data_IF_217722782933
#
_entry.id   IF_217722782933
#
_cell.length_a   1.000
_cell.length_b   1.000
_cell.length_c   1.000
_cell.angle_alpha   90.00
_cell.angle_beta   90.00
_cell.angle_gamma   90.00
#
_symmetry.space_group_name_H-M   'P 1'
#
loop_
_entity.id
_entity.type
_entity.pdbx_description
1 polymer ?
#
# COMPACT_ATOMS: atom_id res chain seq x y z
N UNK A 1 -35.54 8.18 64.19
CA UNK A 1 -35.18 7.61 62.90
C UNK A 1 -34.61 7.88 61.71
N UNK A 2 -34.46 9.73 61.72
CA UNK A 2 -34.31 10.77 60.77
C UNK A 2 -32.96 11.06 60.53
N UNK A 3 -32.00 10.79 61.43
CA UNK A 3 -30.79 10.91 61.29
C UNK A 3 -29.54 10.28 60.70
N UNK A 4 -29.77 8.90 60.46
CA UNK A 4 -29.08 7.51 59.97
C UNK A 4 -28.88 7.77 58.46
N UNK A 5 -30.04 8.64 57.33
CA UNK A 5 -30.33 8.99 56.49
C UNK A 5 -29.57 10.03 56.29
N UNK A 6 -29.36 11.01 56.98
CA UNK A 6 -28.29 12.46 56.41
C UNK A 6 -26.95 12.01 56.12
N UNK A 7 -26.12 11.30 56.72
CA UNK A 7 -24.97 11.00 56.36
C UNK A 7 -24.23 10.11 55.00
N UNK A 8 -25.14 9.60 54.42
CA UNK A 8 -25.01 9.00 53.41
C UNK A 8 -25.07 10.01 52.23
N UNK A 9 -25.52 11.51 52.30
CA UNK A 9 -25.90 12.44 50.87
C UNK A 9 -24.35 13.00 51.23
N UNK A 10 -23.13 13.56 51.79
CA UNK A 10 -22.35 13.94 52.00
C UNK A 10 -21.28 13.38 51.04
N UNK A 11 -20.73 14.57 50.16
CA UNK A 11 -19.36 14.41 49.78
C UNK A 11 -19.06 13.03 48.73
N UNK A 12 -19.81 13.15 47.34
CA UNK A 12 -19.22 12.98 46.29
C UNK A 12 -19.01 14.39 45.36
N UNK A 13 -19.18 15.45 46.46
CA UNK A 13 -18.74 16.87 46.06
C UNK A 13 -17.17 16.86 45.55
N UNK A 14 -16.53 15.91 44.92
CA UNK A 14 -14.95 16.59 44.57
C UNK A 14 -14.84 18.07 44.28
N UNK A 15 -13.87 18.31 45.43
CA UNK A 15 -13.56 19.98 45.10
C UNK A 15 -13.46 20.40 43.99
N UNK A 16 -13.77 21.51 43.78
CA UNK A 16 -13.62 22.17 42.51
C UNK A 16 -12.27 22.35 41.30
N UNK A 17 -11.24 22.31 42.35
CA UNK A 17 -9.83 22.40 42.43
C UNK A 17 -9.33 20.53 41.76
N UNK A 18 -9.67 20.06 42.34
CA UNK A 18 -9.48 18.34 42.26
C UNK A 18 -10.41 18.29 41.07
N UNK A 19 -11.67 18.34 40.27
CA UNK A 19 -12.20 18.44 39.10
C UNK A 19 -11.62 19.01 38.42
N UNK A 20 -10.41 20.20 38.18
CA UNK A 20 -9.77 20.74 37.28
C UNK A 20 -8.43 19.60 37.09
N UNK A 21 -8.13 19.90 38.05
CA UNK A 21 -6.56 18.52 38.41
C UNK A 21 -7.23 17.21 37.75
N UNK A 22 -8.65 16.74 37.43
CA UNK A 22 -8.80 15.91 36.71
C UNK A 22 -8.88 15.72 34.97
N UNK A 23 -9.90 16.79 35.45
CA UNK A 23 -9.95 17.28 33.53
C UNK A 23 -8.70 18.06 33.13
N UNK A 24 -7.69 18.70 33.52
CA UNK A 24 -6.48 18.93 33.10
C UNK A 24 -5.59 17.58 32.34
N UNK A 25 -5.69 16.52 33.58
CA UNK A 25 -4.65 15.13 33.29
C UNK A 25 -6.00 14.64 32.49
N UNK A 26 -6.56 14.50 32.22
CA UNK A 26 -7.78 13.32 31.11
C UNK A 26 -7.34 14.06 29.74
N UNK A 27 -7.70 15.43 29.78
CA UNK A 27 -7.38 16.49 28.51
C UNK A 27 -5.75 15.98 28.13
N UNK A 28 -4.81 16.01 28.49
CA UNK A 28 -3.29 15.74 28.38
C UNK A 28 -2.95 14.41 27.95
N UNK A 29 -3.55 13.40 28.52
CA UNK A 29 -3.95 11.88 28.10
C UNK A 29 -4.47 11.96 26.93
N UNK A 30 -5.79 12.59 26.25
CA UNK A 30 -6.56 12.60 25.02
C UNK A 30 -5.88 13.23 24.24
N UNK A 31 -4.84 14.27 24.54
CA UNK A 31 -4.02 14.81 23.29
C UNK A 31 -2.61 14.18 23.17
N UNK A 32 -2.08 13.65 23.93
CA UNK A 32 -0.82 12.84 23.41
C UNK A 32 -1.49 11.29 23.01
N UNK A 33 -2.52 10.66 23.10
CA UNK A 33 -3.66 9.48 22.72
C UNK A 33 -3.87 9.44 20.68
N UNK A 34 -4.39 10.86 20.78
CA UNK A 34 -4.41 12.16 19.44
C UNK A 34 -2.91 11.75 18.80
N UNK A 35 -1.92 12.35 19.19
CA UNK A 35 -0.46 12.69 18.58
C UNK A 35 -0.31 11.47 18.41
N UNK A 36 -0.61 10.42 18.82
CA UNK A 36 0.42 9.14 18.75
C UNK A 36 -0.54 8.60 17.50
N UNK A 37 -1.97 8.76 17.85
CA UNK A 37 -2.47 8.37 16.41
C UNK A 37 -2.31 8.57 15.08
N UNK A 38 -1.89 10.05 14.90
CA UNK A 38 -1.59 11.07 14.10
C UNK A 38 -0.30 10.66 13.16
N UNK A 39 0.66 10.35 14.39
CA UNK A 39 1.63 9.99 14.39
C UNK A 39 2.37 8.68 13.79
N UNK A 40 1.54 7.66 14.11
CA UNK A 40 1.34 6.28 14.19
C UNK A 40 0.97 6.61 12.52
N UNK A 41 -0.48 6.84 12.20
CA UNK A 41 -0.74 6.91 11.20
C UNK A 41 -0.66 7.07 9.87
N UNK A 42 -0.13 8.48 10.14
CA UNK A 42 0.65 9.78 9.54
C UNK A 42 2.06 9.11 9.15
N UNK A 43 2.57 8.30 9.63
CA UNK A 43 4.19 7.59 9.28
C UNK A 43 3.55 6.79 8.43
N UNK A 44 3.13 5.32 8.95
CA UNK A 44 2.49 4.53 8.58
C UNK A 44 2.32 4.19 7.16
N UNK A 45 1.21 5.52 6.68
CA UNK A 45 0.53 5.99 5.54
C UNK A 45 1.75 6.62 4.55
N UNK A 46 2.62 7.22 5.00
CA UNK A 46 3.75 7.72 4.11
C UNK A 46 4.57 6.90 3.75
N UNK A 47 5.04 6.44 4.65
CA UNK A 47 6.02 5.00 3.97
C UNK A 47 5.10 4.33 3.66
N UNK A 48 4.54 3.96 3.60
CA UNK A 48 3.24 3.08 2.35
C UNK A 48 3.27 3.52 1.11
N UNK A 49 3.02 4.60 1.15
CA UNK A 49 2.99 5.37 -0.41
C UNK A 49 4.42 5.87 -0.69
N UNK A 50 5.31 5.91 0.16
CA UNK A 50 6.60 6.19 -0.66
C UNK A 50 7.26 5.18 -1.21
N UNK A 51 6.40 3.88 -0.89
CA UNK A 51 7.35 2.50 -0.29
C UNK A 51 6.42 2.16 -2.06
N UNK A 52 5.31 2.28 -2.37
CA UNK A 52 4.22 1.79 -3.15
C UNK A 52 4.75 2.61 -4.54
N UNK A 53 5.34 4.03 -4.70
CA UNK A 53 5.35 5.19 -5.23
C UNK A 53 6.92 4.74 -6.15
N UNK A 54 7.54 4.17 -4.73
CA UNK A 54 9.10 4.26 -5.34
C UNK A 54 9.18 2.62 -6.27
N UNK A 55 8.45 2.14 -6.15
CA UNK A 55 8.48 0.41 -6.45
C UNK A 55 7.52 0.55 -7.46
N UNK A 56 6.74 1.23 -7.83
CA UNK A 56 5.63 1.91 -9.59
C UNK A 56 6.53 2.31 -10.34
N UNK A 57 7.43 3.18 -9.88
CA UNK A 57 8.00 4.32 -10.66
C UNK A 57 9.34 2.99 -11.19
N UNK A 58 10.08 2.48 -10.18
CA UNK A 58 11.26 1.51 -10.71
C UNK A 58 10.48 0.96 -11.48
N UNK A 59 9.42 -0.14 -11.74
CA UNK A 59 8.60 -0.58 -12.47
C UNK A 59 8.71 -0.47 -14.37
N UNK A 60 7.99 0.97 -13.99
CA UNK A 60 7.77 2.06 -14.63
C UNK A 60 8.87 2.63 -15.49
N UNK A 61 9.82 2.66 -14.97
CA UNK A 61 11.46 2.83 -16.08
C UNK A 61 12.28 1.67 -16.21
N UNK A 62 11.48 0.43 -15.81
CA UNK A 62 12.00 -1.24 -16.40
C UNK A 62 11.34 -1.58 -17.71
N UNK A 63 10.35 -1.13 -17.34
CA UNK A 63 9.36 -1.29 -18.45
C UNK A 63 9.54 -0.26 -19.68
N UNK A 64 10.10 0.63 -19.87
CA UNK A 64 9.92 1.50 -20.31
C UNK A 64 11.09 1.89 -21.55
N UNK A 65 12.40 0.96 -20.58
CA UNK A 65 13.42 0.76 -21.02
C UNK A 65 13.75 -0.75 -22.16
N UNK A 66 12.63 -1.41 -21.73
CA UNK A 66 12.37 -2.70 -22.39
C UNK A 66 11.47 -2.32 -23.57
N UNK A 67 10.41 -1.43 -23.36
CA UNK A 67 9.44 -0.70 -24.83
C UNK A 67 11.10 -0.55 -25.54
N UNK A 68 11.54 0.25 -25.07
CA UNK A 68 12.65 1.15 -26.02
C UNK A 68 13.53 0.26 -26.92
N UNK A 69 14.25 -0.70 -26.27
CA UNK A 69 15.24 -1.80 -26.79
C UNK A 69 14.49 -2.95 -27.40
N UNK A 70 12.97 -3.47 -27.39
CA UNK A 70 12.40 -4.04 -28.05
C UNK A 70 11.33 -3.89 -28.77
N UNK A 71 11.13 -2.57 -29.27
CA UNK A 71 10.29 -1.36 -30.29
C UNK A 71 10.48 -2.34 -31.30
N UNK A 72 9.53 -2.69 -32.21
CA UNK A 72 9.39 -3.15 -33.22
C UNK A 72 9.45 -4.96 -33.29
N UNK A 73 10.27 -5.32 -32.34
CA UNK A 73 10.76 -6.88 -32.19
C UNK A 73 9.21 -7.72 -32.53
N UNK A 74 8.76 -8.88 -33.19
CA UNK A 74 8.49 -9.69 -33.37
C UNK A 74 7.40 -10.76 -32.56
N UNK A 75 6.51 -10.89 -32.72
CA UNK A 75 5.68 -11.53 -31.31
C UNK A 75 6.29 -12.82 -30.87
N UNK A 76 7.04 -13.43 -31.89
CA UNK A 76 7.76 -14.74 -31.79
C UNK A 76 9.07 -14.48 -31.09
N UNK A 77 9.64 -13.13 -31.24
CA UNK A 77 11.52 -12.84 -30.53
C UNK A 77 10.69 -12.63 -29.10
N UNK A 78 9.67 -11.56 -28.85
CA UNK A 78 9.30 -11.02 -27.14
C UNK A 78 9.08 -12.71 -26.88
N UNK A 79 8.08 -13.42 -27.51
CA UNK A 79 8.11 -15.02 -26.68
C UNK A 79 9.08 -15.84 -26.05
N UNK A 80 10.44 -15.66 -27.25
CA UNK A 80 11.72 -16.25 -26.97
C UNK A 80 12.29 -16.08 -26.03
N UNK A 81 12.05 -14.99 -26.16
CA UNK A 81 13.04 -14.06 -24.54
C UNK A 81 12.64 -13.98 -23.60
N UNK A 82 10.83 -13.91 -23.41
CA UNK A 82 10.41 -14.50 -22.26
C UNK A 82 10.53 -15.74 -21.74
N UNK A 83 10.25 -17.02 -22.91
CA UNK A 83 10.48 -18.53 -22.43
C UNK A 83 12.10 -18.38 -21.43
N UNK A 84 12.91 -18.12 -22.71
CA UNK A 84 14.31 -18.08 -21.64
C UNK A 84 14.82 -17.47 -20.48
N UNK A 85 14.15 -16.52 -20.15
CA UNK A 85 13.77 -15.80 -18.74
C UNK A 85 12.94 -16.71 -18.09
N UNK A 86 11.80 -17.15 -18.20
CA UNK A 86 10.91 -18.41 -17.72
C UNK A 86 11.79 -19.41 -17.01
N UNK A 87 12.06 -20.02 -17.98
CA UNK A 87 13.54 -21.05 -17.95
C UNK A 87 14.47 -21.26 -17.14
N UNK A 88 14.47 -19.69 -16.35
CA UNK A 88 15.85 -19.96 -15.85
C UNK A 88 15.28 -19.35 -14.46
N UNK A 89 14.62 -19.15 -14.15
CA UNK A 89 13.64 -19.63 -12.64
C UNK A 89 13.05 -20.68 -12.36
N UNK A 90 12.86 -21.04 -11.18
CA UNK A 90 12.28 -22.20 -10.84
C UNK A 90 10.75 -22.32 -11.39
N UNK A 91 10.40 -23.94 -11.42
CA UNK A 91 9.59 -24.39 -12.40
C UNK A 91 7.64 -23.58 -11.09
N UNK A 92 7.36 -22.91 -11.92
CA UNK A 92 5.50 -22.42 -11.43
C UNK A 92 6.04 -21.06 -10.60
N UNK A 93 7.04 -20.46 -10.66
CA UNK A 93 7.34 -19.30 -10.36
C UNK A 93 6.71 -18.16 -10.92
N UNK A 94 6.79 -18.28 -12.33
CA UNK A 94 6.65 -17.18 -13.89
C UNK A 94 5.75 -17.70 -14.46
N UNK A 95 4.29 -16.88 -14.81
CA UNK A 95 3.42 -16.64 -15.33
C UNK A 95 3.53 -16.51 -16.46
N UNK A 96 3.31 -17.48 -17.70
CA UNK A 96 3.50 -16.56 -19.43
C UNK A 96 2.09 -17.26 -20.02
N UNK A 97 1.69 -16.03 -20.50
CA UNK A 97 -0.15 -16.25 -21.21
C UNK A 97 -0.12 -15.52 -22.47
N UNK A 98 -0.46 -16.00 -22.94
CA UNK A 98 -1.38 -15.55 -24.36
C UNK A 98 -2.53 -14.99 -24.09
N UNK A 99 -2.97 -13.69 -24.75
CA UNK A 99 -4.42 -13.38 -24.56
C UNK A 99 -4.48 -13.72 -25.90
N UNK A 100 -5.75 -14.25 -26.20
CA UNK A 100 -6.19 -14.89 -27.02
C UNK A 100 -7.17 -13.78 -28.30
N UNK A 101 -7.35 -13.07 -27.41
CA UNK A 101 -8.48 -11.83 -27.43
C UNK A 101 -7.63 -10.90 -28.29
N UNK A 102 -6.82 -10.63 -27.73
CA UNK A 102 -5.79 -9.25 -28.23
C UNK A 102 -4.62 -9.18 -28.96
N UNK A 103 -3.97 -11.06 -28.71
CA UNK A 103 -2.60 -11.55 -29.43
C UNK A 103 -1.13 -10.61 -28.37
N UNK A 104 -2.06 -10.47 -27.32
CA UNK A 104 -0.70 -9.61 -26.47
C UNK A 104 -0.26 -10.91 -25.08
N UNK A 105 1.05 -10.72 -24.98
CA UNK A 105 1.43 -11.87 -24.36
C UNK A 105 1.62 -11.04 -22.88
N UNK A 106 1.32 -11.89 -21.80
CA UNK A 106 1.05 -11.45 -20.53
C UNK A 106 2.33 -12.40 -19.68
N UNK A 107 3.33 -11.65 -18.86
CA UNK A 107 4.35 -12.44 -18.41
C UNK A 107 4.72 -11.75 -17.01
N UNK A 108 4.35 -12.26 -15.78
CA UNK A 108 4.44 -11.85 -14.53
C UNK A 108 3.31 -10.91 -14.52
N UNK A 109 2.31 -10.71 -15.16
CA UNK A 109 1.41 -8.94 -14.90
C UNK A 109 1.88 -8.06 -15.81
N UNK A 110 2.85 -8.27 -16.63
CA UNK A 110 2.90 -7.23 -17.57
C UNK A 110 2.82 -7.52 -18.84
N UNK A 111 2.06 -6.38 -19.82
CA UNK A 111 1.59 -6.65 -21.06
C UNK A 111 2.35 -6.42 -21.81
N UNK A 112 2.37 -7.22 -22.73
CA UNK A 112 3.24 -6.69 -24.16
C UNK A 112 2.39 -6.72 -25.27
N UNK A 113 1.95 -5.47 -25.78
CA UNK A 113 1.50 -5.10 -26.66
C UNK A 113 1.56 -5.12 -28.31
N UNK A 114 1.07 -5.83 -29.27
CA UNK A 114 1.70 -6.34 -30.68
C UNK A 114 0.62 -5.43 -31.93
N UNK A 115 0.95 -4.76 -32.55
CA UNK A 115 0.17 -4.15 -33.76
C UNK A 115 0.86 -4.65 -35.01
N UNK A 116 0.39 -4.88 -35.92
CA UNK A 116 1.36 -5.58 -37.17
C UNK A 116 2.24 -6.33 -36.58
N UNK A 117 1.98 -7.35 -35.92
CA UNK A 117 2.75 -8.51 -35.20
C UNK A 117 4.36 -7.75 -34.56
N UNK A 118 4.07 -6.40 -34.51
CA UNK A 118 5.05 -5.66 -34.19
C UNK A 118 5.17 -5.40 -32.66
N UNK A 119 5.73 -5.15 -31.59
CA UNK A 119 6.01 -4.67 -30.22
C UNK A 119 5.78 -3.36 -30.48
N UNK A 120 4.59 -2.34 -29.94
CA UNK A 120 4.60 -1.29 -29.62
C UNK A 120 4.40 -0.78 -28.16
N UNK A 121 4.22 -1.71 -27.09
CA UNK A 121 4.17 -0.80 -26.50
C UNK A 121 3.94 -1.57 -24.88
N UNK A 122 4.47 -1.92 -23.91
CA UNK A 122 4.20 -2.60 -22.57
C UNK A 122 3.87 -2.31 -21.34
N UNK A 123 3.43 -2.47 -20.87
CA UNK A 123 2.69 -2.38 -19.43
C UNK A 123 2.55 -3.05 -18.28
#
# INVERSE_FOLDING_TARGET
MSRLLQARAGSWEMNTAIRWKVVSFALVVVCVALAYRVFDQGITRTYLDASVESSDRHIKLLTSLIEEDWRGMTQEQVLRCLEAVAQKRPLGSTVLKRDQETGAILFEGVRFEFVDGKLVHVN
#
